data_IF_134498179971
#
_entry.id   IF_134498179971
#
_cell.length_a   1.000
_cell.length_b   1.000
_cell.length_c   1.000
_cell.angle_alpha   90.00
_cell.angle_beta   90.00
_cell.angle_gamma   90.00
#
_symmetry.space_group_name_H-M   'P 1'
#
loop_
_entity.id
_entity.type
_entity.pdbx_description
1 polymer ?
#
# COMPACT_ATOMS: atom_id res chain seq x y z
N UNK A 1 -19.62 -22.31 39.57
CA UNK A 1 -19.02 -21.47 39.71
C UNK A 1 -17.34 -21.08 38.95
N UNK A 2 -17.21 -21.16 37.42
CA UNK A 2 -15.93 -21.97 37.10
C UNK A 2 -15.03 -20.43 37.21
N UNK A 3 -13.80 -20.86 37.69
CA UNK A 3 -12.76 -19.57 37.86
C UNK A 3 -12.23 -19.70 36.57
N UNK A 4 -12.42 -19.97 35.51
CA UNK A 4 -11.64 -20.69 34.05
C UNK A 4 -11.73 -19.05 32.95
N UNK A 5 -12.33 -18.05 34.05
CA UNK A 5 -12.79 -16.55 33.44
C UNK A 5 -11.46 -15.64 33.26
N UNK A 6 -11.26 -15.63 34.19
CA UNK A 6 -10.01 -14.95 34.92
C UNK A 6 -9.00 -15.14 34.58
N UNK A 7 -8.18 -16.00 33.18
CA UNK A 7 -6.87 -15.91 32.43
C UNK A 7 -7.64 -15.62 30.97
N UNK A 8 -8.49 -15.48 30.28
CA UNK A 8 -8.62 -15.19 29.44
C UNK A 8 -8.23 -14.11 28.74
N UNK A 9 -7.05 -14.00 28.12
CA UNK A 9 -6.80 -13.29 27.31
C UNK A 9 -7.37 -12.21 27.23
N UNK A 10 -7.13 -11.55 27.35
CA UNK A 10 -8.58 -10.26 26.89
C UNK A 10 -7.48 -9.40 25.74
N UNK A 11 -8.10 -9.82 24.64
CA UNK A 11 -7.55 -9.29 23.30
C UNK A 11 -8.24 -7.74 23.57
N UNK A 12 -7.46 -6.51 23.11
CA UNK A 12 -7.83 -4.91 22.99
C UNK A 12 -7.39 -4.87 21.98
N UNK A 13 -8.41 -4.77 20.96
CA UNK A 13 -8.88 -4.62 19.60
C UNK A 13 -8.59 -2.93 19.53
N UNK A 14 -8.91 -1.85 20.38
CA UNK A 14 -8.98 -0.59 20.16
C UNK A 14 -8.60 0.14 21.42
N UNK A 15 -7.00 0.59 21.00
CA UNK A 15 -6.65 1.45 22.34
C UNK A 15 -5.99 2.73 21.92
N UNK A 16 -6.83 4.10 22.51
CA UNK A 16 -5.93 4.90 22.10
C UNK A 16 -4.98 5.46 20.85
N UNK A 17 -4.90 6.73 20.24
CA UNK A 17 -3.66 6.88 19.74
C UNK A 17 -2.29 6.60 19.60
N UNK A 18 -1.93 6.11 20.62
CA UNK A 18 -0.18 5.50 20.96
C UNK A 18 -0.62 3.81 22.24
N UNK A 19 0.29 3.63 21.55
CA UNK A 19 0.01 2.05 22.44
C UNK A 19 1.46 2.07 22.82
N UNK A 20 1.68 1.62 24.25
CA UNK A 20 3.10 1.07 24.60
C UNK A 20 3.26 -0.28 25.23
N UNK A 21 4.37 -1.39 24.78
CA UNK A 21 3.83 -2.12 25.16
C UNK A 21 5.34 -3.16 24.69
N UNK A 22 5.43 -4.28 24.93
CA UNK A 22 6.81 -5.29 24.47
C UNK A 22 5.94 -5.95 22.92
N UNK A 23 6.73 -5.80 22.00
CA UNK A 23 6.36 -6.88 20.63
C UNK A 23 6.48 -8.37 20.82
N UNK A 24 5.23 -9.22 20.58
CA UNK A 24 5.29 -10.98 20.85
C UNK A 24 5.30 -11.24 19.64
N UNK A 25 5.04 -10.75 18.54
CA UNK A 25 5.29 -11.08 17.40
C UNK A 25 4.39 -10.59 16.25
N UNK A 26 4.79 -11.47 14.99
CA UNK A 26 4.24 -10.69 13.73
C UNK A 26 3.12 -12.47 13.55
N UNK A 27 1.85 -11.90 13.26
CA UNK A 27 1.03 -13.02 12.59
C UNK A 27 1.07 -13.29 11.50
N UNK A 28 -0.04 -14.56 11.21
CA UNK A 28 -0.58 -14.35 9.82
C UNK A 28 -0.52 -13.33 8.87
N UNK A 29 0.09 -13.20 7.88
CA UNK A 29 0.29 -12.23 6.46
C UNK A 29 -0.77 -12.38 5.51
N UNK A 30 -1.43 -11.28 4.93
CA UNK A 30 -2.30 -11.51 4.09
C UNK A 30 -2.15 -10.06 3.00
N UNK A 31 -2.73 -10.64 1.63
CA UNK A 31 -2.62 -9.44 1.11
C UNK A 31 -4.13 -8.52 0.61
N UNK A 32 -3.79 -7.33 0.96
CA UNK A 32 -5.21 -6.39 0.01
C UNK A 32 -4.78 -5.79 -0.88
N UNK A 33 -5.84 -5.28 -1.41
CA UNK A 33 -5.62 -4.31 -2.91
C UNK A 33 -6.18 -2.93 -2.73
N UNK A 34 -5.35 -2.34 -2.75
CA UNK A 34 -5.54 -0.18 -2.77
C UNK A 34 -6.58 -0.60 -3.62
N UNK A 35 -7.82 0.43 -3.25
CA UNK A 35 -8.71 0.43 -4.23
C UNK A 35 -8.39 2.03 -4.96
N UNK A 36 -8.27 1.58 -6.40
CA UNK A 36 -7.66 2.37 -7.37
C UNK A 36 -9.02 3.08 -7.74
N UNK A 37 -9.36 4.58 -8.60
CA UNK A 37 -10.72 4.79 -9.10
C UNK A 37 -10.61 4.85 -10.42
N UNK A 38 -11.59 4.07 -10.94
CA UNK A 38 -11.88 2.96 -12.05
C UNK A 38 -11.77 4.67 -13.07
N UNK A 39 -12.28 5.27 -13.16
CA UNK A 39 -11.84 6.82 -14.12
C UNK A 39 -10.72 7.18 -14.20
N UNK A 40 -9.98 7.07 -13.34
CA UNK A 40 -8.23 7.91 -13.41
C UNK A 40 -7.44 6.54 -14.31
N UNK A 41 -7.65 5.51 -13.77
CA UNK A 41 -7.00 4.55 -14.26
C UNK A 41 -7.47 4.09 -15.90
N UNK A 42 -8.77 4.50 -15.88
CA UNK A 42 -9.17 4.62 -17.65
C UNK A 42 -8.36 5.77 -18.50
N UNK A 43 -8.60 7.34 -17.68
CA UNK A 43 -8.01 7.92 -18.28
C UNK A 43 -6.31 7.90 -18.79
N UNK A 44 -5.82 7.59 -17.57
CA UNK A 44 -4.23 7.05 -18.19
C UNK A 44 -3.62 6.03 -19.07
N UNK A 45 -4.89 5.44 -18.90
CA UNK A 45 -4.57 4.15 -19.99
C UNK A 45 -5.18 4.50 -21.43
N UNK A 46 -6.21 5.39 -21.70
CA UNK A 46 -6.51 6.03 -23.14
C UNK A 46 -5.54 6.54 -23.68
N UNK A 47 -4.84 7.52 -22.60
CA UNK A 47 -4.18 8.64 -23.38
C UNK A 47 -2.19 7.69 -23.38
N UNK A 48 -2.01 7.30 -22.47
CA UNK A 48 -1.04 5.97 -22.72
C UNK A 48 -1.32 5.04 -23.87
N UNK A 49 -1.91 5.05 -24.54
CA UNK A 49 -2.49 4.06 -25.21
C UNK A 49 -2.33 4.93 -26.85
N UNK A 50 -3.02 6.29 -26.55
CA UNK A 50 -2.70 7.05 -27.73
C UNK A 50 -0.95 7.23 -27.86
N UNK A 51 -0.67 7.75 -27.09
CA UNK A 51 1.39 7.69 -27.24
C UNK A 51 1.49 6.77 -27.79
N UNK A 52 1.26 4.95 -27.21
CA UNK A 52 1.64 4.63 -27.39
C UNK A 52 1.61 3.94 -29.13
N UNK A 53 0.41 4.42 -29.73
CA UNK A 53 0.01 3.97 -31.14
C UNK A 53 0.94 5.01 -31.98
N UNK A 54 1.13 6.16 -31.38
CA UNK A 54 2.30 6.92 -31.88
C UNK A 54 3.59 6.62 -32.44
N UNK A 55 3.73 6.18 -31.65
CA UNK A 55 5.26 5.83 -31.15
C UNK A 55 5.65 4.17 -31.64
N UNK A 56 4.46 4.01 -32.06
CA UNK A 56 4.10 2.43 -32.69
C UNK A 56 4.53 2.76 -34.53
N UNK A 57 3.61 3.43 -34.50
CA UNK A 57 3.69 3.98 -35.69
C UNK A 57 4.82 4.41 -36.60
N UNK A 58 5.48 5.09 -35.82
CA UNK A 58 6.45 6.11 -36.25
C UNK A 58 7.84 5.15 -35.94
N UNK A 59 7.95 4.40 -35.25
CA UNK A 59 8.81 3.08 -35.20
C UNK A 59 8.18 2.40 -36.02
N UNK A 60 7.58 1.48 -36.84
CA UNK A 60 6.92 0.71 -38.07
C UNK A 60 7.30 1.18 -39.19
N UNK A 61 7.61 2.65 -39.13
CA UNK A 61 7.76 3.68 -40.64
C UNK A 61 9.63 3.25 -40.71
N UNK A 62 10.22 3.08 -39.47
CA UNK A 62 11.40 3.24 -39.14
C UNK A 62 12.36 2.04 -39.30
N UNK A 63 12.08 0.68 -39.67
CA UNK A 63 12.44 -0.68 -39.25
C UNK A 63 12.26 -1.25 -38.42
N UNK A 64 11.76 -2.26 -38.15
CA UNK A 64 11.63 -3.58 -37.40
C UNK A 64 12.82 -3.74 -36.35
N UNK A 65 11.98 -3.87 -35.12
CA UNK A 65 12.30 -4.79 -33.83
C UNK A 65 12.55 -3.79 -32.38
N UNK A 66 11.28 -4.07 -31.80
CA UNK A 66 11.00 -3.71 -30.34
C UNK A 66 9.65 -3.66 -29.92
N UNK A 67 9.25 -4.84 -29.77
CA UNK A 67 8.63 -5.52 -29.16
C UNK A 67 8.62 -5.13 -27.54
N UNK A 68 8.46 -3.86 -26.71
CA UNK A 68 7.73 -3.82 -25.93
C UNK A 68 6.72 -4.20 -25.15
N UNK A 69 6.72 -4.40 -23.76
CA UNK A 69 5.95 -5.41 -23.61
C UNK A 69 4.85 -4.82 -23.06
N UNK A 70 4.03 -4.73 -23.97
CA UNK A 70 2.83 -4.45 -23.98
C UNK A 70 2.04 -4.59 -22.59
N UNK A 71 1.80 -4.13 -21.44
CA UNK A 71 1.01 -4.55 -19.75
C UNK A 71 0.13 -4.39 -20.40
N UNK A 72 -0.93 -5.15 -20.37
CA UNK A 72 -2.47 -5.40 -20.51
C UNK A 72 -3.05 -4.81 -19.52
N UNK A 73 -4.36 -4.49 -20.30
CA UNK A 73 -5.76 -3.17 -19.49
C UNK A 73 -5.86 -4.43 -18.10
N UNK A 74 -6.28 -5.51 -17.96
CA UNK A 74 -5.99 -6.31 -17.02
C UNK A 74 -5.21 -6.74 -16.20
N UNK A 75 -3.96 -6.31 -16.68
CA UNK A 75 -3.14 -6.24 -14.96
C UNK A 75 -2.74 -4.87 -14.58
N UNK A 76 -3.87 -3.54 -14.89
CA UNK A 76 -3.79 -2.64 -14.51
C UNK A 76 -4.84 -2.27 -13.87
N UNK A 77 -5.97 -2.74 -13.82
CA UNK A 77 -7.68 -3.24 -13.15
C UNK A 77 -6.85 -3.79 -12.04
N UNK A 78 -5.96 -4.33 -11.72
CA UNK A 78 -6.00 -4.96 -10.32
C UNK A 78 -4.84 -3.70 -9.76
N UNK A 79 -5.70 -3.61 -8.38
CA UNK A 79 -4.92 -2.37 -7.48
C UNK A 79 -3.86 -3.08 -7.20
N UNK A 80 -2.40 -1.77 -6.55
CA UNK A 80 -1.30 -2.93 -6.13
C UNK A 80 -1.76 -3.55 -4.84
N UNK A 81 -1.60 -4.58 -4.78
CA UNK A 81 -1.66 -5.32 -3.51
C UNK A 81 -0.40 -4.82 -2.48
N UNK A 82 -0.68 -4.86 -1.31
CA UNK A 82 -0.06 -4.57 -0.18
C UNK A 82 -0.20 -5.51 0.51
N UNK A 83 1.16 -6.17 1.21
CA UNK A 83 1.32 -7.03 2.51
C UNK A 83 0.14 -6.04 3.81
N UNK A 84 -0.59 -6.99 4.75
CA UNK A 84 -1.06 -6.55 5.71
C UNK A 84 -0.40 -7.34 6.63
N UNK A 85 0.18 -7.02 7.80
CA UNK A 85 0.97 -8.35 8.98
C UNK A 85 -0.05 -7.69 9.98
N UNK A 86 -0.38 -8.66 10.60
CA UNK A 86 -1.19 -8.42 12.02
C UNK A 86 0.32 -8.51 13.12
N UNK A 87 0.29 -7.75 14.07
CA UNK A 87 1.09 -7.85 15.17
C UNK A 87 0.25 -7.80 16.41
N UNK A 88 1.40 -8.41 17.33
CA UNK A 88 0.75 -8.32 18.37
C UNK A 88 1.47 -7.68 19.68
N UNK A 89 1.18 -6.52 20.51
CA UNK A 89 1.78 -5.84 21.58
C UNK A 89 1.50 -6.60 22.79
N UNK A 90 2.24 -6.50 24.01
CA UNK A 90 1.73 -6.74 25.46
C UNK A 90 2.03 -6.10 26.34
N UNK A 91 1.24 -5.17 26.81
CA UNK A 91 1.48 -3.70 27.98
C UNK A 91 2.13 -4.70 29.00
N UNK A 92 2.46 -3.58 29.73
CA UNK A 92 2.82 -3.79 30.98
C UNK A 92 1.72 -4.42 32.28
N UNK A 93 0.46 -3.95 31.82
CA UNK A 93 -1.06 -4.70 32.20
C UNK A 93 -1.17 -6.15 32.33
N UNK A 94 -0.09 -7.14 31.14
CA UNK A 94 -0.28 -8.47 30.38
C UNK A 94 -1.90 -8.09 29.55
N UNK A 95 -2.49 -7.15 28.99
CA UNK A 95 -3.49 -6.63 28.30
C UNK A 95 -2.60 -7.19 26.84
N UNK A 96 -3.27 -7.48 25.18
CA UNK A 96 -2.67 -8.18 24.17
C UNK A 96 -3.37 -7.25 23.45
N UNK A 97 -2.64 -6.31 22.96
CA UNK A 97 -3.09 -5.71 21.48
C UNK A 97 -2.74 -6.04 20.36
N UNK A 98 -4.10 -6.30 19.36
CA UNK A 98 -3.80 -6.58 17.92
C UNK A 98 -3.68 -5.54 16.93
N UNK A 99 -3.37 -5.40 16.18
CA UNK A 99 -3.31 -4.25 15.21
C UNK A 99 -2.47 -4.63 13.57
N UNK A 100 -2.72 -3.56 12.83
CA UNK A 100 -2.14 -4.49 11.26
C UNK A 100 -1.09 -3.02 10.67
N UNK A 101 0.12 -3.84 10.48
CA UNK A 101 0.77 -3.35 9.93
C UNK A 101 0.36 -3.25 8.32
N UNK A 102 0.28 -2.17 7.69
CA UNK A 102 0.24 -2.06 6.42
C UNK A 102 1.48 -1.68 5.80
N UNK A 103 1.86 -3.09 4.86
CA UNK A 103 3.11 -2.74 3.97
C UNK A 103 4.32 -3.16 4.56
N UNK A 104 5.91 -2.80 4.74
CA UNK A 104 6.48 -3.73 4.89
C UNK A 104 7.62 -3.01 6.15
N UNK A 105 8.20 -3.62 6.96
CA UNK A 105 9.48 -2.57 7.84
C UNK A 105 10.40 -3.95 7.76
N UNK A 106 11.69 -3.24 7.62
CA UNK A 106 12.64 -3.60 7.98
C UNK A 106 12.79 -5.15 8.68
N UNK A 107 13.49 -6.31 8.37
CA UNK A 107 13.30 -7.05 9.06
C UNK A 107 14.41 -6.67 10.99
N UNK A 108 14.96 -6.13 10.56
CA UNK A 108 15.74 -5.21 12.61
C UNK A 108 14.72 -4.16 12.84
N UNK A 109 13.68 -4.23 12.22
CA UNK A 109 12.96 -3.08 12.99
C UNK A 109 12.26 -3.69 14.55
N UNK A 110 11.96 -4.68 14.41
CA UNK A 110 11.29 -5.22 15.65
C UNK A 110 11.75 -6.37 15.83
N UNK A 111 12.28 -6.96 17.31
CA UNK A 111 12.56 -7.99 17.63
C UNK A 111 11.24 -8.60 18.90
N UNK A 112 11.21 -9.80 18.76
CA UNK A 112 10.50 -10.18 19.87
C UNK A 112 10.59 -10.07 21.26
N UNK A 113 10.14 -9.28 22.05
CA UNK A 113 10.44 -8.86 23.74
C UNK A 113 10.40 -7.39 23.77
N UNK A 114 11.27 -6.88 22.09
CA UNK A 114 11.68 -5.34 22.48
C UNK A 114 10.56 -4.24 22.80
N UNK A 115 10.55 -3.50 23.75
CA UNK A 115 9.85 -2.98 24.19
C UNK A 115 9.44 -1.40 23.19
N UNK A 116 8.18 -1.56 22.56
CA UNK A 116 7.94 -0.33 21.39
C UNK A 116 6.77 0.62 21.78
N UNK A 117 6.85 1.82 21.16
CA UNK A 117 5.63 2.89 21.01
C UNK A 117 4.79 2.33 20.17
N UNK A 118 4.19 2.07 19.66
CA UNK A 118 3.11 2.19 18.30
C UNK A 118 2.03 3.14 18.46
N UNK A 119 1.89 4.00 17.11
CA UNK A 119 1.20 4.96 17.13
C UNK A 119 -0.11 4.51 16.36
N UNK A 120 -1.25 4.60 16.05
CA UNK A 120 -1.88 3.79 15.33
C UNK A 120 -3.56 4.60 15.39
N UNK A 121 -4.01 4.55 13.85
CA UNK A 121 -5.22 5.26 13.58
C UNK A 121 -6.53 4.02 13.39
N UNK A 122 -7.63 4.50 13.81
CA UNK A 122 -8.29 3.55 13.23
C UNK A 122 -9.23 3.69 11.97
N UNK A 123 -9.27 2.64 11.44
CA UNK A 123 -9.79 2.15 10.46
C UNK A 123 -11.21 2.02 9.82
N UNK A 124 -11.00 2.30 8.65
CA UNK A 124 -13.03 2.86 8.48
C UNK A 124 -13.86 1.67 8.50
N UNK A 125 -13.27 0.50 8.15
CA UNK A 125 -13.81 -0.61 9.19
C UNK A 125 -13.79 -1.13 10.52
N UNK A 126 -14.63 -0.95 11.17
CA UNK A 126 -15.03 -0.94 12.88
C UNK A 126 -14.30 -2.30 13.43
N UNK A 127 -14.57 -3.50 12.50
CA UNK A 127 -14.50 -4.84 12.65
C UNK A 127 -13.08 -5.08 12.61
N UNK A 128 -12.23 -4.55 11.70
CA UNK A 128 -10.85 -4.54 11.82
C UNK A 128 -9.87 -3.99 12.81
N UNK A 129 -8.77 -4.91 12.96
CA UNK A 129 -7.58 -4.29 14.11
C UNK A 129 -7.25 -2.50 13.45
N UNK A 130 -6.86 -1.49 14.84
CA UNK A 130 -6.44 -0.77 14.22
C UNK A 130 -5.22 -0.78 13.44
N UNK A 131 -4.80 0.09 12.37
CA UNK A 131 -3.91 0.39 11.55
C UNK A 131 -2.36 1.13 12.44
N UNK A 132 -1.25 0.16 12.44
CA UNK A 132 -0.32 0.78 12.71
C UNK A 132 0.65 2.14 11.62
N UNK A 133 0.22 3.31 12.48
CA UNK A 133 1.08 4.14 11.33
C UNK A 133 2.50 4.12 11.50
N UNK A 134 2.86 4.53 12.36
CA UNK A 134 4.53 4.77 13.19
C UNK A 134 5.06 3.46 14.81
N UNK A 135 5.68 3.20 14.51
CA UNK A 135 6.30 2.52 15.69
C UNK A 135 7.95 2.57 15.99
N UNK A 136 7.98 2.96 17.14
CA UNK A 136 9.52 3.62 18.11
C UNK A 136 9.85 2.68 18.82
N UNK A 137 10.63 1.78 18.29
CA UNK A 137 11.76 0.52 19.30
C UNK A 137 12.13 1.30 20.47
N UNK A 138 11.86 1.66 21.50
CA UNK A 138 12.36 2.29 22.51
C UNK A 138 13.70 1.52 23.19
N UNK A 139 14.03 0.35 22.77
CA UNK A 139 15.56 -0.07 23.02
C UNK A 139 16.27 0.40 21.95
N UNK A 140 15.89 0.55 20.88
CA UNK A 140 17.15 1.35 19.86
C UNK A 140 16.88 2.74 19.48
N UNK A 141 15.72 2.88 19.95
CA UNK A 141 15.27 4.63 19.84
C UNK A 141 15.27 4.96 18.60
N UNK A 142 15.26 4.00 17.54
CA UNK A 142 14.57 4.27 15.90
C UNK A 142 13.66 4.20 15.88
N UNK A 143 13.22 5.25 15.15
CA UNK A 143 11.74 5.73 14.56
C UNK A 143 11.46 4.57 12.99
N UNK A 144 9.78 3.85 12.74
CA UNK A 144 9.70 3.16 11.60
C UNK A 144 8.26 3.66 11.11
N UNK A 145 8.18 4.05 10.21
CA UNK A 145 7.42 3.90 9.50
C UNK A 145 6.93 2.86 8.14
N UNK A 146 5.94 2.16 8.37
CA UNK A 146 5.83 1.14 7.53
C UNK A 146 5.34 1.69 5.76
N UNK A 147 5.88 1.55 4.93
CA UNK A 147 5.64 2.13 3.86
C UNK A 147 4.40 0.45 2.23
N UNK A 148 3.63 1.64 2.37
CA UNK A 148 2.85 1.10 1.73
C UNK A 148 2.86 1.21 0.09
N UNK A 149 3.20 0.39 -1.00
CA UNK A 149 3.01 0.71 -2.38
C UNK A 149 1.71 1.75 -3.15
N UNK A 150 2.10 2.88 -3.50
CA UNK A 150 1.37 3.77 -3.93
C UNK A 150 0.34 3.21 -5.32
N UNK A 151 -0.41 3.69 -5.97
CA UNK A 151 -0.94 3.50 -7.66
C UNK A 151 0.17 3.96 -8.42
N UNK A 152 1.13 5.18 -8.07
CA UNK A 152 2.26 5.21 -8.90
C UNK A 152 3.47 4.72 -9.10
N UNK A 153 3.46 4.22 -7.60
CA UNK A 153 4.87 3.10 -7.94
C UNK A 153 4.14 1.79 -8.58
N UNK A 154 3.08 1.06 -8.76
CA UNK A 154 2.70 0.41 -9.39
C UNK A 154 2.37 0.74 -10.73
N UNK A 155 1.51 1.54 -11.37
CA UNK A 155 1.86 2.00 -12.87
C UNK A 155 3.23 1.99 -13.29
N UNK A 156 4.38 2.74 -12.47
CA UNK A 156 5.57 3.00 -13.26
C UNK A 156 5.79 3.63 -14.04
N UNK A 157 7.02 4.61 -13.73
CA UNK A 157 7.18 5.66 -14.56
C UNK A 157 7.26 6.13 -15.63
N UNK A 158 7.44 4.78 -16.39
CA UNK A 158 6.81 4.34 -18.30
C UNK A 158 5.71 5.49 -18.52
N UNK A 159 5.11 4.66 -18.06
CA UNK A 159 3.30 4.26 -18.08
C UNK A 159 2.70 6.17 -17.76
N UNK A 160 3.68 6.68 -16.84
CA UNK A 160 3.00 8.32 -16.48
C UNK A 160 3.22 8.90 -17.08
N UNK A 161 4.83 8.90 -17.95
CA UNK A 161 5.25 9.63 -18.93
C UNK A 161 4.49 9.20 -20.57
N UNK A 162 4.06 8.60 -20.58
CA UNK A 162 3.22 8.02 -22.02
C UNK A 162 1.55 8.82 -21.71
N UNK A 163 1.14 8.40 -20.75
CA UNK A 163 0.17 9.27 -20.10
C UNK A 163 0.10 10.54 -20.38
N UNK A 164 1.10 11.32 -19.48
CA UNK A 164 1.11 13.15 -19.95
C UNK A 164 1.38 13.54 -21.65
N UNK A 165 2.47 12.29 -22.15
CA UNK A 165 2.50 12.89 -23.72
C UNK A 165 1.52 12.87 -24.53
N UNK A 166 0.68 11.65 -23.97
CA UNK A 166 -0.89 11.06 -24.74
C UNK A 166 -1.52 11.96 -24.60
N UNK A 167 -2.16 12.99 -23.56
CA UNK A 167 -2.62 13.77 -23.11
C UNK A 167 -2.63 15.54 -23.59
N UNK A 168 -1.35 15.43 -23.66
CA UNK A 168 -0.86 17.04 -24.42
C UNK A 168 -0.75 16.96 -25.49
N UNK A 169 -0.63 15.71 -26.83
CA UNK A 169 -1.38 14.97 -28.16
C UNK A 169 -3.00 15.51 -28.50
N UNK A 170 -3.43 14.76 -27.04
CA UNK A 170 -5.05 14.90 -27.43
C UNK A 170 -5.51 16.36 -27.43
N UNK A 171 -4.66 16.83 -26.14
CA UNK A 171 -5.26 18.96 -26.06
C UNK A 171 -4.71 19.36 -26.86
N UNK A 172 -3.31 19.04 -27.92
CA UNK A 172 -3.08 20.03 -29.17
C UNK A 172 -4.10 19.88 -29.96
N UNK A 173 -4.37 18.58 -30.48
CA UNK A 173 -5.36 18.13 -31.59
C UNK A 173 -6.78 18.93 -31.75
N UNK A 174 -7.04 18.68 -29.87
CA UNK A 174 -8.25 19.02 -29.93
C UNK A 174 -8.66 20.84 -29.89
N UNK A 175 -7.76 21.17 -29.45
CA UNK A 175 -7.40 22.91 -29.47
C UNK A 175 -7.37 23.22 -31.28
N UNK A 176 -6.33 22.39 -31.85
CA UNK A 176 -6.33 22.37 -33.35
C UNK A 176 -7.52 22.09 -33.96
N UNK A 177 -8.72 21.25 -33.69
CA UNK A 177 -9.88 20.82 -34.26
C UNK A 177 -10.79 22.01 -33.88
N UNK A 178 -11.19 22.95 -32.83
CA UNK A 178 -11.63 23.87 -32.41
C UNK A 178 -11.43 25.02 -32.73
N UNK A 179 -10.26 25.13 -32.92
CA UNK A 179 -9.51 26.86 -33.76
C UNK A 179 -9.90 27.39 -35.26
#
# INVERSE_FOLDING_TARGET
MDDTELYREQILRHSGPVITGRFLGYRTSYTREVRVGQPLLIAIFVTAKVMQSIVGLLLSLLRSGGGGARRKFKDLKKGPEYLVTELRLRDDLGQIYEMEMHGQLPQSALHRGDLVQVRTVAQKDPDLPVKMQQVINLETLQPYRPWVPTMWSHLGPGLLIQAVLGLIVVLAVAVAWIS
#
